data_IF_919402905400
#
_entry.id   IF_919402905400
#
_cell.length_a   1.000
_cell.length_b   1.000
_cell.length_c   1.000
_cell.angle_alpha   90.00
_cell.angle_beta   90.00
_cell.angle_gamma   90.00
#
_symmetry.space_group_name_H-M   'P 1'
#
loop_
_entity.id
_entity.type
_entity.pdbx_description
1 polymer ?
#
# COMPACT_ATOMS: atom_id res chain seq x y z
N UNK A 1 10.49 13.56 15.83
CA UNK A 1 10.23 12.77 14.96
C UNK A 1 11.03 12.36 13.64
N UNK A 2 10.92 11.29 12.89
CA UNK A 2 11.89 10.81 12.30
C UNK A 2 11.13 11.43 10.61
N UNK A 3 12.09 12.59 10.39
CA UNK A 3 12.00 12.61 9.14
C UNK A 3 11.86 11.92 7.54
N UNK A 4 11.42 11.21 6.91
CA UNK A 4 11.13 10.58 6.01
C UNK A 4 11.87 11.32 5.02
N UNK A 5 13.01 10.76 4.11
CA UNK A 5 14.23 11.21 3.44
C UNK A 5 13.05 11.80 1.87
N UNK A 6 12.81 13.12 1.42
CA UNK A 6 12.09 13.66 0.46
C UNK A 6 10.87 13.68 0.73
N UNK A 7 10.19 13.89 1.77
CA UNK A 7 9.01 14.29 2.54
C UNK A 7 8.93 15.88 2.22
N UNK A 8 7.47 15.96 1.86
CA UNK A 8 7.38 17.38 1.31
C UNK A 8 6.37 17.79 2.54
N UNK A 9 7.08 19.07 2.92
CA UNK A 9 5.50 19.34 3.79
C UNK A 9 4.39 20.43 3.26
N UNK A 10 3.04 20.08 4.16
CA UNK A 10 2.07 21.08 2.94
C UNK A 10 1.62 21.39 4.27
N UNK A 11 1.33 22.97 4.15
CA UNK A 11 -0.21 23.23 5.20
C UNK A 11 -1.24 22.84 4.19
N UNK A 12 -2.34 22.72 5.64
CA UNK A 12 -3.70 21.85 5.13
C UNK A 12 -4.87 23.07 4.60
N UNK A 13 -4.33 24.23 4.49
CA UNK A 13 -4.83 25.21 3.54
C UNK A 13 -4.40 25.01 2.04
N UNK A 14 -3.17 24.78 2.00
CA UNK A 14 -3.04 24.26 0.06
C UNK A 14 -3.07 23.18 -0.06
N UNK A 15 -2.90 22.13 0.91
CA UNK A 15 -3.56 20.74 0.51
C UNK A 15 -4.94 20.53 0.38
N UNK A 16 -5.98 21.39 0.81
CA UNK A 16 -7.70 22.08 0.31
C UNK A 16 -7.56 22.56 -0.72
N UNK A 17 -6.42 23.79 -1.34
CA UNK A 17 -6.76 24.30 -2.59
C UNK A 17 -6.67 23.46 -3.98
N UNK A 18 -5.64 22.50 -3.74
CA UNK A 18 -5.23 22.18 -4.74
C UNK A 18 -4.69 20.45 -4.81
N UNK A 19 -5.47 19.66 -4.09
CA UNK A 19 -5.66 18.36 -3.50
C UNK A 19 -5.15 17.74 -4.72
N UNK A 20 -5.25 17.58 -5.87
CA UNK A 20 -5.26 16.58 -7.14
C UNK A 20 -3.52 17.32 -7.59
N UNK A 21 -3.12 18.45 -7.26
CA UNK A 21 -1.50 18.12 -7.16
C UNK A 21 -0.62 16.95 -6.43
N UNK A 22 -1.12 16.99 -5.33
CA UNK A 22 -0.58 15.50 -4.69
C UNK A 22 -0.76 14.43 -4.79
N UNK A 23 -1.91 14.09 -5.64
CA UNK A 23 -1.87 12.55 -6.26
C UNK A 23 -0.67 11.79 -6.82
N UNK A 24 -0.45 12.93 -7.56
CA UNK A 24 1.27 12.67 -8.59
C UNK A 24 2.43 12.21 -7.41
N UNK A 25 2.40 13.13 -6.72
CA UNK A 25 3.43 12.92 -5.79
C UNK A 25 3.75 11.85 -4.99
N UNK A 26 3.28 10.89 -4.49
CA UNK A 26 3.31 9.89 -3.84
C UNK A 26 2.80 9.93 -2.20
N UNK A 27 3.66 10.73 -1.99
CA UNK A 27 3.74 10.55 -0.17
C UNK A 27 3.87 12.48 0.09
N UNK A 28 2.91 13.17 0.54
CA UNK A 28 2.75 14.49 1.26
C UNK A 28 2.52 14.61 2.80
N UNK A 29 3.35 15.22 3.88
CA UNK A 29 3.02 15.33 5.09
C UNK A 29 2.21 16.98 5.60
N UNK A 30 0.75 16.48 5.96
CA UNK A 30 -0.22 17.30 5.98
C UNK A 30 0.07 18.54 7.13
N UNK A 31 0.32 20.11 7.46
CA UNK A 31 0.24 20.38 8.57
C UNK A 31 -0.36 21.85 8.93
N UNK A 32 -1.00 21.99 9.69
CA UNK A 32 -1.20 22.96 10.39
C UNK A 32 -0.77 23.45 11.59
N UNK A 33 -0.50 24.69 11.94
CA UNK A 33 0.07 25.84 12.53
C UNK A 33 1.78 25.00 12.98
N UNK A 34 2.19 24.54 11.87
CA UNK A 34 3.40 23.56 12.20
C UNK A 34 3.27 22.19 12.98
N UNK A 35 2.18 22.12 13.21
CA UNK A 35 2.16 20.43 13.76
C UNK A 35 1.65 19.19 12.73
N UNK A 36 2.00 18.24 12.45
CA UNK A 36 1.56 17.12 11.77
C UNK A 36 0.49 16.66 11.89
N UNK A 37 -0.93 16.62 10.59
CA UNK A 37 -1.77 16.01 10.65
C UNK A 37 -1.93 14.99 10.29
N UNK A 38 -1.56 14.16 9.30
CA UNK A 38 -1.26 13.57 8.94
C UNK A 38 -0.50 13.25 7.38
N UNK A 39 -1.12 12.04 6.46
CA UNK A 39 -0.22 11.76 5.36
C UNK A 39 -1.56 11.68 4.35
N UNK A 40 -1.20 12.89 3.13
CA UNK A 40 -1.51 12.19 1.70
C UNK A 40 -0.33 11.12 1.44
N UNK A 41 -1.38 9.94 0.76
CA UNK A 41 -0.41 9.07 0.33
C UNK A 41 -1.72 8.91 -0.95
N UNK A 42 -0.75 7.73 -2.46
CA UNK A 42 -1.34 7.88 -3.23
C UNK A 42 -2.42 6.33 -2.96
N UNK A 43 -3.68 6.08 -3.64
CA UNK A 43 -4.05 4.36 -3.69
C UNK A 43 -3.28 3.84 -4.17
N UNK A 44 -2.45 3.47 -4.71
CA UNK A 44 -1.55 2.45 -5.18
C UNK A 44 -0.40 2.39 -4.23
N UNK A 45 -0.02 3.50 -4.03
CA UNK A 45 0.83 3.23 -2.60
C UNK A 45 0.82 2.31 -1.24
N UNK A 46 -0.77 3.38 -1.09
CA UNK A 46 -1.10 2.56 0.35
C UNK A 46 -1.41 1.20 0.20
N UNK A 47 -2.02 0.46 -1.05
CA UNK A 47 -2.10 -0.72 -1.24
C UNK A 47 -0.49 -1.57 -1.40
N UNK A 48 0.53 -1.26 -1.59
CA UNK A 48 1.83 -1.67 -1.63
C UNK A 48 2.16 -1.65 -0.61
N UNK A 49 2.18 -0.40 0.15
CA UNK A 49 2.69 -0.54 1.73
C UNK A 49 1.66 -1.71 2.37
N UNK A 50 0.36 -2.12 2.51
CA UNK A 50 -0.31 -2.66 2.89
C UNK A 50 -0.22 -4.60 2.86
N UNK A 51 0.30 -4.76 1.48
CA UNK A 51 0.57 -6.01 0.61
C UNK A 51 2.29 -6.10 1.48
N UNK A 52 3.31 -5.35 1.63
CA UNK A 52 4.38 -5.20 2.14
C UNK A 52 4.07 -5.23 3.72
N UNK A 53 3.58 -4.67 4.42
CA UNK A 53 3.01 -5.12 5.74
C UNK A 53 2.44 -6.50 5.76
N UNK A 54 1.73 -6.91 5.04
CA UNK A 54 0.87 -8.28 4.80
C UNK A 54 2.06 -9.56 4.71
N UNK A 55 3.02 -9.07 3.95
CA UNK A 55 4.23 -10.00 3.46
C UNK A 55 5.15 -10.09 4.86
N UNK A 56 5.13 -8.72 5.60
CA UNK A 56 6.07 -9.30 6.13
C UNK A 56 5.64 -10.25 7.68
N UNK A 57 4.40 -10.67 7.46
CA UNK A 57 3.78 -11.85 8.34
C UNK A 57 4.50 -13.31 8.34
N UNK A 58 5.40 -13.58 9.59
CA UNK A 58 5.66 -15.13 8.95
C UNK A 58 5.08 -16.16 8.66
N UNK A 59 3.56 -16.06 8.78
CA UNK A 59 2.63 -17.28 8.31
C UNK A 59 1.96 -16.87 7.01
N UNK A 60 2.55 -15.29 5.90
CA UNK A 60 2.79 -15.13 4.80
C UNK A 60 3.58 -15.74 3.72
N UNK A 61 5.23 -15.31 4.54
CA UNK A 61 6.41 -16.17 3.96
C UNK A 61 6.29 -17.70 3.81
N UNK A 62 5.95 -18.17 4.90
CA UNK A 62 5.63 -19.93 5.46
C UNK A 62 4.52 -20.35 4.17
N UNK A 63 3.54 -19.61 4.05
CA UNK A 63 2.24 -19.84 2.40
C UNK A 63 2.97 -19.83 1.55
N UNK A 64 3.46 -18.69 1.27
CA UNK A 64 4.25 -18.58 -0.10
C UNK A 64 5.27 -19.54 -0.58
N UNK A 65 6.20 -19.79 0.84
CA UNK A 65 7.20 -20.74 0.75
C UNK A 65 6.23 -22.34 0.30
N UNK A 66 5.34 -22.84 0.65
CA UNK A 66 4.87 -23.89 0.62
C UNK A 66 4.34 -23.63 -1.07
N UNK A 67 3.41 -23.23 -1.08
CA UNK A 67 2.86 -22.51 -2.79
C UNK A 67 4.24 -23.19 -3.78
N UNK A 68 5.21 -22.25 -3.86
CA UNK A 68 6.50 -22.64 -4.38
C UNK A 68 6.59 -23.87 -4.41
N UNK A 69 7.00 -24.72 -3.35
CA UNK A 69 6.82 -25.89 -3.22
C UNK A 69 5.84 -26.76 -4.10
N UNK A 70 5.14 -26.43 -3.70
CA UNK A 70 3.72 -27.30 -3.86
C UNK A 70 3.12 -27.41 -5.68
N UNK A 71 4.21 -26.53 -6.58
CA UNK A 71 3.83 -25.75 -7.61
C UNK A 71 3.30 -27.23 -8.86
N UNK A 72 1.89 -27.36 -8.63
CA UNK A 72 0.85 -27.90 -9.88
C UNK A 72 0.24 -26.76 -10.18
N UNK A 73 0.28 -26.42 -11.30
CA UNK A 73 -0.05 -25.52 -11.70
C UNK A 73 -1.61 -26.35 -12.09
N UNK A 74 -2.97 -26.22 -11.30
CA UNK A 74 -4.45 -26.35 -11.53
C UNK A 74 -5.15 -25.74 -12.78
N UNK A 75 -5.11 -26.68 -13.79
CA UNK A 75 -6.00 -25.66 -14.76
C UNK A 75 -7.47 -25.60 -14.93
N UNK A 76 -7.87 -24.16 -14.69
CA UNK A 76 -9.32 -23.52 -14.41
C UNK A 76 -9.95 -24.16 -14.43
N UNK A 77 -10.36 -25.07 -15.56
CA UNK A 77 -11.80 -26.08 -15.53
C UNK A 77 -11.82 -27.40 -14.29
N UNK A 78 -10.46 -27.55 -13.54
CA UNK A 78 -10.55 -28.74 -12.82
C UNK A 78 -10.70 -27.33 -11.30
N UNK A 79 -10.63 -26.36 -11.27
CA UNK A 79 -11.03 -25.56 -10.22
C UNK A 79 -12.18 -25.65 -10.01
N UNK A 80 -12.98 -24.82 -11.27
CA UNK A 80 -14.24 -24.86 -11.40
C UNK A 80 -15.16 -25.79 -11.23
N UNK A 81 -14.65 -27.18 -11.82
CA UNK A 81 -15.16 -28.43 -11.74
C UNK A 81 -15.03 -28.92 -10.04
N UNK A 82 -13.81 -28.85 -9.16
CA UNK A 82 -13.66 -28.80 -8.22
C UNK A 82 -14.53 -27.86 -6.81
N UNK A 83 -14.97 -26.60 -7.28
CA UNK A 83 -15.82 -25.85 -6.24
C UNK A 83 -17.32 -25.48 -6.58
N UNK A 84 -17.70 -26.10 -8.01
CA UNK A 84 -19.38 -25.64 -8.88
C UNK A 84 -19.23 -24.74 -8.89
N UNK A 85 -17.86 -23.69 -9.61
CA UNK A 85 -18.19 -22.78 -10.09
C UNK A 85 -18.42 -23.07 -11.57
#
# INVERSE_FOLDING_TARGET
MPFILGEELVPVREAQKNITKYFDKGLVRVTKNGKSLGYLIADDMLSELIESIESSNPNFLTRMDKIKKTTKRIPLNKVLGEYGL
#
